data_IF_216448743399
#
_entry.id   IF_216448743399
#
_cell.length_a   1.000
_cell.length_b   1.000
_cell.length_c   1.000
_cell.angle_alpha   90.00
_cell.angle_beta   90.00
_cell.angle_gamma   90.00
#
_symmetry.space_group_name_H-M   'P 1'
#
loop_
_entity.id
_entity.type
_entity.pdbx_description
1 polymer ?
#
# COMPACT_ATOMS: atom_id res chain seq x y z
N UNK A 1 -6.40 -4.66 -9.72
CA UNK A 1 -7.55 -5.35 -10.41
C UNK A 1 -8.20 -5.51 -8.66
N UNK A 2 -9.19 -5.75 -8.74
CA UNK A 2 -10.44 -6.03 -7.51
C UNK A 2 -10.07 -7.32 -6.54
N UNK A 3 -9.47 -7.30 -5.74
CA UNK A 3 -9.44 -8.33 -4.62
C UNK A 3 -7.51 -8.58 -5.11
N UNK A 4 -6.86 -8.37 -5.05
CA UNK A 4 -5.35 -7.88 -5.09
C UNK A 4 -4.58 -7.84 -3.96
N UNK A 5 -5.38 -7.12 -3.30
CA UNK A 5 -5.00 -6.58 -1.68
C UNK A 5 -5.77 -7.78 -0.62
N UNK A 6 -6.74 -8.23 -0.60
CA UNK A 6 -6.76 -9.55 0.02
C UNK A 6 -6.20 -10.37 -0.23
N UNK A 7 -5.66 -10.80 -1.42
CA UNK A 7 -4.56 -12.11 -2.04
C UNK A 7 -3.75 -11.96 -1.15
N UNK A 8 -2.96 -10.66 -1.12
CA UNK A 8 -1.67 -10.19 -0.23
C UNK A 8 -1.95 -10.48 0.94
N UNK A 9 -2.84 -9.85 1.43
CA UNK A 9 -3.25 -10.22 2.92
C UNK A 9 -2.69 -11.37 3.29
N UNK A 10 -3.87 -12.62 2.47
CA UNK A 10 -4.40 -13.90 2.41
C UNK A 10 -2.77 -14.58 1.96
N UNK A 11 -1.57 -14.24 1.53
CA UNK A 11 -0.61 -14.53 1.41
C UNK A 11 0.17 -14.43 2.25
N UNK A 12 0.70 -12.91 2.60
CA UNK A 12 1.36 -12.87 3.49
C UNK A 12 1.50 -13.08 5.38
N UNK A 13 0.12 -13.58 5.72
CA UNK A 13 0.02 -14.05 7.02
C UNK A 13 0.18 -15.41 6.73
N UNK A 14 0.52 -16.13 6.08
CA UNK A 14 0.96 -17.60 6.01
C UNK A 14 2.63 -17.71 7.42
N UNK A 15 2.67 -18.84 7.79
CA UNK A 15 3.91 -18.60 8.23
C UNK A 15 4.34 -17.32 9.51
N UNK A 16 3.91 -16.54 9.42
CA UNK A 16 4.69 -15.30 10.48
C UNK A 16 4.22 -15.12 11.61
N UNK A 17 3.20 -16.17 12.49
CA UNK A 17 3.37 -16.25 13.40
C UNK A 17 4.45 -16.60 14.36
N UNK A 18 4.31 -16.15 15.66
CA UNK A 18 5.51 -16.17 16.58
C UNK A 18 6.21 -17.65 16.81
N UNK A 19 5.32 -18.62 16.34
CA UNK A 19 5.58 -20.12 16.90
C UNK A 19 5.73 -20.72 15.18
N UNK A 20 5.85 -19.93 13.98
CA UNK A 20 5.89 -20.33 12.78
C UNK A 20 4.97 -20.86 12.20
N UNK A 21 3.50 -21.13 12.72
CA UNK A 21 2.23 -20.71 12.26
C UNK A 21 1.43 -19.53 11.69
N UNK A 22 0.10 -19.71 11.37
CA UNK A 22 -0.20 -18.54 10.32
C UNK A 22 -0.48 -17.25 11.36
N UNK A 23 -0.75 -16.16 10.84
CA UNK A 23 -1.28 -15.09 12.02
C UNK A 23 -3.13 -15.39 11.18
N UNK A 24 -3.69 -15.69 12.03
CA UNK A 24 -5.32 -15.60 12.18
C UNK A 24 -5.87 -13.97 11.75
N UNK A 25 -7.29 -14.32 11.02
CA UNK A 25 -7.93 -13.16 10.42
C UNK A 25 -8.33 -12.08 12.04
N UNK A 26 -8.54 -13.17 12.65
CA UNK A 26 -9.05 -12.41 13.87
C UNK A 26 -7.94 -11.89 14.73
N UNK A 27 -6.56 -11.85 14.38
CA UNK A 27 -5.42 -10.89 15.21
C UNK A 27 -5.44 -9.80 14.84
N UNK A 28 -5.23 -10.27 13.20
CA UNK A 28 -5.73 -8.43 12.18
C UNK A 28 -6.79 -8.12 12.53
N UNK A 29 -7.80 -8.39 12.48
CA UNK A 29 -9.06 -7.48 12.75
C UNK A 29 -8.95 -6.85 14.39
N UNK A 30 -8.46 -7.61 15.22
CA UNK A 30 -8.12 -7.18 16.24
C UNK A 30 -7.29 -5.56 16.72
N UNK A 31 -6.71 -6.19 15.97
CA UNK A 31 -5.13 -4.78 16.09
C UNK A 31 -5.59 -3.70 14.71
N UNK A 32 -6.45 -3.60 14.11
CA UNK A 32 -7.01 -2.77 13.29
C UNK A 32 -8.27 -1.95 14.20
N UNK A 33 -9.13 -3.04 15.33
CA UNK A 33 -10.20 -2.44 15.84
C UNK A 33 -11.21 -2.52 15.40
N UNK A 34 -11.26 -3.83 14.79
CA UNK A 34 -12.97 -3.93 14.13
C UNK A 34 -12.51 -5.04 13.80
N UNK A 35 -13.78 -5.73 13.40
CA UNK A 35 -14.63 -7.33 13.48
C UNK A 35 -13.99 -8.14 12.55
N UNK A 36 -13.46 -9.74 12.72
CA UNK A 36 -13.07 -10.49 11.92
C UNK A 36 -14.14 -10.62 10.15
N UNK A 37 -15.40 -10.34 10.43
CA UNK A 37 -16.08 -10.33 9.55
C UNK A 37 -15.75 -8.72 8.71
N UNK A 38 -15.94 -7.79 9.26
CA UNK A 38 -15.05 -6.39 8.43
C UNK A 38 -13.75 -6.93 7.40
N UNK A 39 -12.77 -7.69 7.90
CA UNK A 39 -11.65 -7.90 7.77
C UNK A 39 -11.65 -8.82 6.59
N UNK A 40 -12.59 -9.90 6.95
CA UNK A 40 -13.16 -11.11 5.55
C UNK A 40 -14.07 -10.24 4.54
N UNK A 41 -14.73 -9.43 4.52
CA UNK A 41 -15.22 -8.54 3.39
C UNK A 41 -14.42 -7.80 2.52
N UNK A 42 -12.87 -7.10 3.40
CA UNK A 42 -12.09 -6.34 2.44
C UNK A 42 -11.65 -7.37 1.79
N UNK A 43 -11.40 -9.12 2.18
CA UNK A 43 -9.91 -9.92 1.56
C UNK A 43 -11.32 -10.78 0.70
N UNK A 44 -12.25 -10.59 0.77
CA UNK A 44 -13.42 -10.66 -0.04
C UNK A 44 -13.60 -10.00 -1.53
N UNK A 45 -12.92 -8.48 -1.24
CA UNK A 45 -13.21 -8.02 -2.06
C UNK A 45 -14.59 -6.75 -2.22
N UNK A 46 -15.24 -7.49 -1.23
CA UNK A 46 -16.75 -6.87 -0.84
C UNK A 46 -16.71 -5.42 -0.39
N UNK A 47 -15.76 -5.09 0.64
CA UNK A 47 -15.12 -3.63 0.67
C UNK A 47 -13.90 -3.09 0.21
N UNK A 48 -13.65 -1.61 0.22
CA UNK A 48 -12.31 -1.34 -0.32
C UNK A 48 -11.61 -1.65 0.73
N UNK A 49 -10.07 -1.81 0.35
CA UNK A 49 -8.79 -1.62 1.01
C UNK A 49 -9.46 -0.29 2.42
N UNK A 50 -8.62 -0.52 3.53
CA UNK A 50 -8.63 0.06 4.54
C UNK A 50 -8.30 1.48 4.64
N UNK A 51 -8.45 2.35 5.38
CA UNK A 51 -7.69 3.62 5.80
C UNK A 51 -6.24 3.69 6.36
N UNK A 52 -5.13 4.59 5.79
CA UNK A 52 -4.01 4.12 6.02
C UNK A 52 -3.66 3.99 8.02
N UNK A 53 -4.18 4.66 8.58
CA UNK A 53 -4.16 3.96 9.91
C UNK A 53 -4.43 2.74 10.06
N UNK A 54 -5.21 1.69 9.43
CA UNK A 54 -5.59 0.67 9.50
C UNK A 54 -4.78 0.00 8.78
N UNK A 55 -4.25 -0.06 7.45
CA UNK A 55 -3.13 -0.01 6.87
C UNK A 55 -1.39 -0.34 7.62
N UNK A 56 -1.35 0.55 8.50
CA UNK A 56 -0.18 0.24 8.99
C UNK A 56 0.08 -0.90 10.64
N UNK A 57 -1.69 -0.95 10.78
CA UNK A 57 -1.24 -2.18 11.65
C UNK A 57 -1.61 -3.13 10.77
N UNK A 58 -1.84 -3.07 10.16
CA UNK A 58 -1.76 -4.73 9.10
C UNK A 58 -0.36 -4.90 8.57
N UNK A 59 0.39 -3.75 8.73
CA UNK A 59 1.59 -4.18 8.35
C UNK A 59 2.47 -4.75 9.61
N UNK A 60 2.02 -3.83 11.05
CA UNK A 60 2.44 -3.94 12.09
C UNK A 60 2.36 -5.54 12.38
N UNK A 61 0.89 -6.05 12.18
CA UNK A 61 0.84 -7.49 12.91
C UNK A 61 1.06 -8.42 11.64
N UNK A 62 1.34 -8.31 10.71
CA UNK A 62 1.81 -8.95 9.58
C UNK A 62 3.42 -8.92 9.46
N UNK A 63 4.30 -7.70 10.56
CA UNK A 63 5.60 -7.81 10.36
C UNK A 63 6.02 -7.55 9.07
N UNK A 64 5.72 -6.61 7.81
CA UNK A 64 5.66 -6.36 6.90
C UNK A 64 7.21 -5.94 6.63
N UNK A 65 8.19 -6.14 5.76
CA UNK A 65 9.03 -5.05 5.41
C UNK A 65 9.42 -4.05 4.45
N UNK A 66 9.58 -2.92 4.41
CA UNK A 66 9.49 -1.64 3.58
C UNK A 66 9.25 -1.62 2.41
N UNK A 67 9.44 -3.06 1.73
CA UNK A 67 8.99 -3.54 0.58
C UNK A 67 7.98 -3.64 0.28
N UNK A 68 7.05 -4.54 1.71
CA UNK A 68 5.75 -5.49 1.33
C UNK A 68 5.15 -4.77 2.10
N UNK A 69 5.40 -3.23 3.00
CA UNK A 69 4.60 -2.33 3.13
C UNK A 69 3.94 -1.24 2.34
N UNK A 70 5.08 -0.81 1.25
CA UNK A 70 5.03 -0.17 -0.16
C UNK A 70 4.05 -0.97 -1.18
N UNK A 71 4.04 -2.50 -1.55
CA UNK A 71 3.27 -3.21 -1.92
C UNK A 71 2.17 -3.26 -1.81
N UNK A 72 1.66 -3.60 -0.38
CA UNK A 72 0.62 -3.25 0.16
C UNK A 72 -0.05 -1.72 -0.01
N UNK A 73 0.23 -1.49 0.03
CA UNK A 73 0.13 0.61 -0.01
C UNK A 73 -0.68 0.95 -1.39
N UNK A 74 0.70 0.22 -2.55
CA UNK A 74 0.41 0.27 -3.97
C UNK A 74 -1.51 -0.28 -4.19
N UNK A 75 -1.60 -1.72 -3.83
CA UNK A 75 -2.29 -2.67 -3.78
C UNK A 75 -4.15 -1.87 -3.34
N UNK A 76 -3.69 -0.88 -1.98
CA UNK A 76 -4.60 -0.09 -1.81
C UNK A 76 -5.42 0.79 -2.10
N UNK A 77 -4.42 1.47 -2.76
CA UNK A 77 -4.42 2.75 -3.27
C UNK A 77 -4.82 2.20 -5.19
N UNK A 78 -4.66 1.14 -5.39
CA UNK A 78 -5.47 0.90 -6.83
C UNK A 78 -6.52 0.32 -6.75
N UNK A 79 -7.29 -0.39 -5.62
CA UNK A 79 -8.48 -0.99 -5.47
C UNK A 79 -9.42 -0.15 -4.80
N UNK A 80 -8.59 1.51 -4.58
CA UNK A 80 -9.66 2.49 -4.17
C UNK A 80 -10.03 3.56 -5.66
N UNK A 81 -8.55 2.98 -6.57
CA UNK A 81 -8.72 3.74 -7.70
C UNK A 81 -8.11 5.12 -6.56
N UNK A 82 -7.00 5.19 -6.28
CA UNK A 82 -6.45 6.62 -5.52
C UNK A 82 -5.08 6.22 -5.79
N UNK A 83 -4.05 7.10 -5.42
CA UNK A 83 -2.86 6.91 -5.30
C UNK A 83 -2.51 6.30 -3.88
N UNK A 84 -1.28 5.46 -4.16
CA UNK A 84 -0.97 4.72 -2.55
C UNK A 84 -1.04 5.67 -1.87
N UNK A 85 -1.62 5.60 -0.12
CA UNK A 85 -2.28 6.17 0.55
C UNK A 85 -0.99 6.93 1.50
N UNK A 86 0.23 6.23 1.19
CA UNK A 86 1.56 7.22 1.52
C UNK A 86 2.10 8.13 1.10
N UNK A 87 1.78 8.28 -0.38
CA UNK A 87 2.09 9.81 -1.25
C UNK A 87 1.59 11.05 -1.13
N UNK A 88 0.40 10.71 -0.79
CA UNK A 88 -0.67 12.51 -1.07
C UNK A 88 0.30 13.02 -0.36
N UNK A 89 0.79 13.17 1.21
CA UNK A 89 1.52 14.04 1.79
C UNK A 89 2.60 14.35 1.17
N UNK A 90 3.56 13.87 0.87
CA UNK A 90 4.46 14.22 -0.08
C UNK A 90 4.26 15.13 -1.40
N UNK A 91 3.42 14.32 -1.99
CA UNK A 91 3.03 15.05 -3.45
C UNK A 91 2.48 16.45 -3.30
N UNK A 92 1.59 16.72 -2.12
CA UNK A 92 1.21 17.75 -1.76
C UNK A 92 2.14 18.76 -0.92
N UNK A 93 2.93 18.21 -0.26
CA UNK A 93 3.63 19.43 0.20
C UNK A 93 3.99 20.69 -0.45
N UNK A 94 3.91 21.70 0.09
CA UNK A 94 3.82 23.30 -0.36
C UNK A 94 5.29 23.45 -0.24
N UNK A 95 6.30 23.04 0.11
CA UNK A 95 7.97 23.56 0.12
C UNK A 95 8.43 22.48 -1.25
N UNK A 96 7.51 21.98 -1.96
CA UNK A 96 8.17 21.08 -3.12
C UNK A 96 7.15 20.63 -4.35
N UNK A 97 7.29 22.24 -4.78
CA UNK A 97 5.67 22.69 -5.75
C UNK A 97 6.27 21.62 -6.94
N UNK A 98 7.62 21.65 -7.25
CA UNK A 98 7.62 20.70 -8.24
C UNK A 98 7.52 19.56 -8.39
N UNK A 99 7.09 19.07 -7.51
CA UNK A 99 7.02 17.46 -7.93
C UNK A 99 5.28 17.57 -8.58
N UNK A 100 4.44 18.08 -8.12
CA UNK A 100 3.39 18.28 -9.02
C UNK A 100 3.30 18.83 -10.19
N UNK A 101 3.90 19.42 -10.16
CA UNK A 101 4.60 20.29 -11.53
C UNK A 101 4.91 19.23 -12.66
N UNK A 102 5.98 18.79 -12.11
CA UNK A 102 6.73 17.28 -12.66
C UNK A 102 5.86 16.44 -12.99
N UNK A 103 4.67 15.65 -12.05
CA UNK A 103 4.02 14.68 -12.42
C UNK A 103 2.63 14.93 -13.40
N UNK A 104 2.02 16.26 -13.56
CA UNK A 104 1.42 16.85 -14.55
C UNK A 104 1.87 16.46 -15.99
N UNK A 105 3.11 17.35 -15.96
CA UNK A 105 3.94 17.82 -17.08
C UNK A 105 4.45 16.35 -17.95
N UNK A 106 4.58 15.18 -17.13
CA UNK A 106 5.03 13.90 -17.33
C UNK A 106 3.91 13.20 -17.80
N UNK A 107 2.21 13.44 -17.49
CA UNK A 107 1.04 13.29 -17.97
C UNK A 107 1.02 13.55 -19.31
N UNK A 108 0.84 14.87 -18.97
CA UNK A 108 0.92 15.64 -20.19
C UNK A 108 1.30 15.25 -21.42
N UNK A 109 2.76 14.67 -21.36
CA UNK A 109 3.79 13.92 -22.18
C UNK A 109 3.41 12.75 -22.53
N UNK A 110 2.56 12.24 -22.21
CA UNK A 110 2.58 10.41 -21.86
C UNK A 110 3.30 9.97 -21.67
N UNK A 111 4.87 10.33 -21.08
CA UNK A 111 5.82 9.46 -20.25
C UNK A 111 5.48 8.54 -19.63
N UNK A 112 6.09 7.39 -19.94
CA UNK A 112 5.90 6.09 -19.64
C UNK A 112 6.94 5.66 -18.29
N UNK A 113 6.67 4.06 -18.22
CA UNK A 113 7.89 3.63 -17.09
C UNK A 113 9.45 4.31 -17.59
N UNK A 114 9.90 3.94 -18.81
CA UNK A 114 11.26 4.32 -19.22
C UNK A 114 11.94 5.62 -18.49
N UNK A 115 10.83 6.76 -19.09
CA UNK A 115 11.21 7.78 -17.49
C UNK A 115 11.16 7.72 -16.54
N UNK A 116 10.44 7.00 -15.48
CA UNK A 116 9.98 7.13 -14.15
C UNK A 116 11.67 6.19 -13.49
N UNK A 117 11.84 5.12 -14.47
CA UNK A 117 13.57 4.44 -14.35
C UNK A 117 14.00 5.64 -13.97
N UNK A 118 14.18 6.14 -15.71
CA UNK A 118 15.73 6.90 -14.94
C UNK A 118 15.20 8.07 -13.95
N UNK A 119 14.15 9.09 -13.74
CA UNK A 119 14.38 9.61 -12.69
C UNK A 119 14.67 8.52 -11.24
N UNK A 120 14.19 7.72 -11.25
CA UNK A 120 14.58 6.40 -10.14
C UNK A 120 15.78 6.90 -9.82
N UNK A 121 16.73 6.22 -10.54
CA UNK A 121 18.49 5.80 -10.99
C UNK A 121 18.98 7.33 -10.51
N UNK A 122 18.40 8.36 -11.20
CA UNK A 122 18.94 10.05 -10.35
C UNK A 122 18.44 9.85 -9.20
N UNK A 123 17.67 9.72 -8.81
CA UNK A 123 17.09 9.80 -6.71
C UNK A 123 18.45 8.84 -6.35
N UNK A 124 18.59 8.05 -6.59
CA UNK A 124 19.29 6.67 -6.09
C UNK A 124 20.62 6.82 -6.22
N UNK A 125 20.95 7.68 -7.61
CA UNK A 125 22.78 8.70 -7.08
C UNK A 125 22.73 9.66 -5.94
N UNK A 126 21.82 10.22 -5.71
CA UNK A 126 22.03 10.61 -4.69
C UNK A 126 21.57 10.52 -3.21
N UNK A 127 21.32 9.35 -2.85
CA UNK A 127 20.87 8.95 -1.64
C UNK A 127 22.44 7.96 -1.38
#
# INVERSE_FOLDING_TARGET
MTGDFGKFINEKRLGRASDGGDILLKDIAQAMGTTATYLSDIIKGRRNPPEMSMLLKIADVLRLTDEERAEMFDLAGRERNEAAPDLPEYIMDENIPHVRAALRKASDKKLGDDFWQRVLEEIEKKG
#
